data_IF_504122683965
#
_entry.id   IF_504122683965
#
_cell.length_a   1.000
_cell.length_b   1.000
_cell.length_c   1.000
_cell.angle_alpha   90.00
_cell.angle_beta   90.00
_cell.angle_gamma   90.00
#
_symmetry.space_group_name_H-M   'P 1'
#
loop_
_entity.id
_entity.type
_entity.pdbx_description
1 polymer ?
#
# COMPACT_ATOMS: atom_id res chain seq x y z
N UNK A 1 1.46 16.54 7.63
CA UNK A 1 2.25 16.20 7.07
C UNK A 1 1.84 15.07 6.20
N UNK A 2 1.80 15.32 4.64
CA UNK A 2 1.69 14.49 3.79
C UNK A 2 3.49 13.32 4.08
N UNK A 3 3.04 12.21 3.35
CA UNK A 3 4.48 11.48 2.69
C UNK A 3 5.32 11.99 2.06
N UNK A 4 4.59 13.28 1.05
CA UNK A 4 5.82 14.18 0.13
C UNK A 4 6.37 14.82 0.71
N UNK A 5 6.04 15.30 2.63
CA UNK A 5 6.92 16.26 2.79
C UNK A 5 8.58 15.91 3.57
N UNK A 6 8.19 14.68 3.65
CA UNK A 6 9.54 13.19 3.93
C UNK A 6 10.85 13.29 2.78
N UNK A 7 11.85 14.09 3.26
CA UNK A 7 12.85 14.53 2.76
C UNK A 7 13.59 12.87 2.01
N UNK A 8 13.54 12.00 3.13
CA UNK A 8 13.69 10.59 2.44
C UNK A 8 12.81 9.91 1.77
N UNK A 9 11.86 9.79 1.77
CA UNK A 9 10.70 9.63 1.12
C UNK A 9 11.06 10.29 -0.28
N UNK A 10 11.43 11.25 -0.54
CA UNK A 10 12.01 11.83 -1.83
C UNK A 10 12.63 11.30 -2.49
N UNK A 11 14.07 11.16 -1.26
CA UNK A 11 14.91 10.66 -2.06
C UNK A 11 15.19 9.12 -2.61
N UNK A 12 14.20 8.34 -1.48
CA UNK A 12 13.72 6.82 -2.42
C UNK A 12 13.22 6.82 -3.51
N UNK A 13 12.28 7.71 -3.74
CA UNK A 13 11.42 8.11 -5.15
C UNK A 13 12.45 8.04 -6.18
N UNK A 14 13.55 9.35 -6.20
CA UNK A 14 14.20 10.00 -6.87
C UNK A 14 15.24 8.83 -7.31
N UNK A 15 16.18 8.19 -6.31
CA UNK A 15 16.73 7.05 -6.66
C UNK A 15 16.14 5.96 -7.40
N UNK A 16 15.14 5.66 -7.22
CA UNK A 16 14.26 4.53 -8.34
C UNK A 16 14.04 5.00 -9.71
N UNK A 17 13.63 6.68 -9.50
CA UNK A 17 13.51 7.29 -11.32
C UNK A 17 14.18 6.77 -12.42
N UNK A 18 15.96 6.36 -11.69
CA UNK A 18 16.97 6.33 -12.29
C UNK A 18 17.29 4.85 -12.96
N UNK A 19 15.69 4.24 -12.52
CA UNK A 19 16.21 2.18 -12.85
C UNK A 19 15.77 2.38 -14.26
N UNK A 20 16.17 1.73 -15.51
CA UNK A 20 16.35 1.31 -16.54
C UNK A 20 14.96 0.81 -17.15
N UNK A 21 13.50 0.58 -15.95
CA UNK A 21 12.62 0.02 -15.96
C UNK A 21 11.68 1.63 -16.50
N UNK A 22 11.71 2.57 -15.59
CA UNK A 22 11.22 3.89 -15.96
C UNK A 22 11.78 4.24 -16.65
N UNK A 23 12.74 4.72 -16.81
CA UNK A 23 13.59 4.88 -18.05
C UNK A 23 12.89 5.11 -19.72
N UNK A 24 12.95 3.31 -19.00
CA UNK A 24 12.39 2.82 -20.79
C UNK A 24 10.82 3.18 -21.00
N UNK A 25 10.06 3.54 -19.52
CA UNK A 25 8.81 3.96 -19.62
C UNK A 25 8.38 5.13 -20.20
N UNK A 26 8.00 5.17 -21.85
CA UNK A 26 7.99 6.61 -21.72
C UNK A 26 6.51 6.97 -21.86
N UNK A 27 6.18 7.90 -21.31
CA UNK A 27 4.98 8.94 -20.89
C UNK A 27 4.70 9.98 -22.19
N UNK A 28 5.27 9.71 -23.28
CA UNK A 28 4.94 10.69 -24.03
C UNK A 28 3.76 10.63 -25.02
N UNK A 29 3.21 9.17 -24.90
CA UNK A 29 1.64 8.67 -25.46
C UNK A 29 0.41 10.05 -24.27
N UNK A 30 1.01 9.48 -23.50
CA UNK A 30 0.01 10.08 -22.61
C UNK A 30 0.27 12.00 -22.10
N UNK A 31 0.53 12.26 -22.42
CA UNK A 31 0.94 13.98 -23.08
C UNK A 31 0.45 14.42 -23.92
N UNK A 32 0.53 13.53 -25.44
CA UNK A 32 -0.48 13.70 -26.29
C UNK A 32 -1.82 13.48 -26.39
N UNK A 33 -1.88 12.70 -25.54
CA UNK A 33 -3.28 12.49 -25.25
C UNK A 33 -4.48 13.09 -24.62
N UNK A 34 -3.36 14.00 -23.29
CA UNK A 34 -4.18 14.68 -22.72
C UNK A 34 -3.56 15.91 -22.80
N UNK A 35 -2.68 16.72 -23.75
CA UNK A 35 -1.74 17.96 -23.40
C UNK A 35 -1.62 18.57 -22.40
N UNK A 36 -1.45 17.83 -21.23
CA UNK A 36 -0.72 17.34 -20.30
C UNK A 36 0.36 17.48 -19.86
N UNK A 37 1.17 18.51 -18.88
CA UNK A 37 2.80 18.56 -18.61
C UNK A 37 2.90 16.94 -17.46
N UNK A 38 3.17 16.73 -18.40
CA UNK A 38 4.01 15.08 -17.79
C UNK A 38 5.43 14.95 -17.42
N UNK A 39 5.90 14.83 -15.87
CA UNK A 39 6.97 15.18 -15.88
C UNK A 39 7.50 13.93 -14.79
N UNK A 40 6.94 13.88 -14.89
CA UNK A 40 7.45 12.51 -13.55
C UNK A 40 6.30 11.37 -13.37
N UNK A 41 6.66 10.20 -12.62
CA UNK A 41 5.66 8.79 -12.06
C UNK A 41 4.25 9.40 -11.42
N UNK A 42 4.51 10.59 -10.35
CA UNK A 42 3.47 10.87 -9.98
C UNK A 42 2.10 12.05 -11.03
N UNK A 43 2.97 13.12 -11.73
CA UNK A 43 2.37 13.16 -13.01
C UNK A 43 1.50 12.14 -13.73
N UNK A 44 2.12 11.43 -14.07
CA UNK A 44 1.86 9.69 -14.93
C UNK A 44 0.23 9.46 -14.14
N UNK A 45 0.93 8.89 -13.25
CA UNK A 45 -0.18 8.07 -12.14
C UNK A 45 -1.51 8.89 -12.11
N UNK A 46 -1.28 10.24 -11.69
CA UNK A 46 -2.99 11.15 -10.90
C UNK A 46 -3.37 11.12 -12.83
N UNK A 47 -2.59 11.42 -13.44
CA UNK A 47 -3.17 11.72 -14.93
C UNK A 47 -3.98 10.06 -15.33
N UNK A 48 -3.36 9.13 -15.30
CA UNK A 48 -4.08 7.97 -16.08
C UNK A 48 -5.31 7.60 -14.44
N UNK A 49 -5.07 8.04 -13.36
CA UNK A 49 -6.29 7.44 -12.75
C UNK A 49 -7.65 8.38 -13.01
N UNK A 50 -7.26 9.79 -13.44
CA UNK A 50 -8.50 10.38 -13.45
C UNK A 50 -9.36 9.78 -15.12
N UNK A 51 -7.95 9.60 -15.75
CA UNK A 51 -8.95 9.56 -17.33
C UNK A 51 -9.68 8.25 -17.07
N UNK A 52 -9.40 7.01 -15.87
CA UNK A 52 -10.11 5.58 -15.81
C UNK A 52 -10.79 5.79 -15.53
N UNK A 53 -11.41 6.69 -13.94
CA UNK A 53 -12.00 6.81 -13.14
C UNK A 53 -13.31 7.63 -14.13
N UNK A 54 -13.26 8.44 -14.73
CA UNK A 54 -13.72 9.81 -16.13
C UNK A 54 -14.59 7.99 -16.79
N UNK A 55 -13.65 7.62 -17.64
CA UNK A 55 -14.11 6.12 -17.99
C UNK A 55 -15.19 5.62 -17.50
N UNK A 56 -14.72 5.07 -16.32
CA UNK A 56 -15.64 4.08 -15.59
C UNK A 56 -17.01 4.52 -15.42
N UNK A 57 -16.73 5.92 -14.83
CA UNK A 57 -18.06 6.71 -14.75
C UNK A 57 -18.89 7.43 -15.96
N UNK A 58 -18.55 6.64 -17.35
CA UNK A 58 -19.05 6.66 -18.10
C UNK A 58 -19.36 8.37 -19.01
N UNK A 59 -18.17 9.28 -18.65
CA UNK A 59 -18.23 10.40 -19.16
C UNK A 59 -17.37 10.13 -20.82
N UNK A 60 -17.72 10.86 -21.50
CA UNK A 60 -17.57 10.66 -22.86
C UNK A 60 -15.98 11.09 -23.77
N UNK A 61 -15.15 10.26 -23.01
CA UNK A 61 -13.66 10.46 -23.70
C UNK A 61 -13.71 10.02 -25.15
N UNK A 62 -14.21 10.26 -26.26
CA UNK A 62 -14.10 9.42 -27.88
C UNK A 62 -12.86 9.02 -28.07
N UNK A 63 -11.71 9.17 -27.54
CA UNK A 63 -10.13 8.63 -27.79
C UNK A 63 -9.91 7.47 -26.90
N UNK A 64 -10.41 7.77 -25.31
CA UNK A 64 -10.18 6.44 -24.95
C UNK A 64 -11.07 5.33 -24.64
N UNK A 65 -10.26 4.60 -25.70
CA UNK A 65 -10.83 2.69 -26.21
C UNK A 65 -10.30 1.85 -25.14
N UNK A 66 -10.70 0.89 -24.81
CA UNK A 66 -10.23 -0.13 -24.07
C UNK A 66 -8.75 -0.45 -24.36
N UNK A 67 -7.89 -0.35 -25.08
CA UNK A 67 -6.35 -0.45 -25.49
C UNK A 67 -5.74 0.69 -25.02
N UNK A 68 -6.62 1.91 -25.47
CA UNK A 68 -6.01 3.15 -24.27
C UNK A 68 -6.24 2.83 -23.31
N UNK A 69 -6.91 2.48 -22.43
CA UNK A 69 -7.34 2.18 -20.84
C UNK A 69 -6.11 0.76 -20.53
N UNK A 70 -5.97 0.45 -21.28
CA UNK A 70 -5.05 -1.14 -21.19
C UNK A 70 -3.32 -0.46 -21.02
N UNK A 71 -2.97 0.61 -21.18
CA UNK A 71 -1.94 1.35 -21.64
C UNK A 71 -1.77 2.29 -19.63
N UNK A 72 -2.78 3.11 -19.99
CA UNK A 72 -3.05 3.69 -18.81
C UNK A 72 -3.15 3.08 -17.42
N UNK A 73 -4.17 1.76 -17.10
CA UNK A 73 -3.57 0.71 -15.94
C UNK A 73 -2.46 0.20 -15.87
N UNK A 74 -1.51 -0.05 -17.20
CA UNK A 74 -0.02 -0.59 -17.25
C UNK A 74 1.10 0.83 -16.05
N UNK A 75 0.34 2.18 -16.65
CA UNK A 75 1.35 3.22 -16.42
C UNK A 75 1.20 3.36 -14.82
N UNK A 76 -0.12 3.16 -14.15
CA UNK A 76 -0.77 3.55 -13.11
C UNK A 76 -0.08 2.59 -12.06
N UNK A 77 -0.25 1.47 -12.38
CA UNK A 77 0.13 -0.03 -11.99
C UNK A 77 1.73 0.41 -11.67
N UNK A 78 2.34 0.47 -12.89
CA UNK A 78 3.91 0.84 -12.79
C UNK A 78 4.75 2.05 -11.67
N UNK A 79 3.42 2.94 -12.08
CA UNK A 79 3.81 4.66 -11.44
C UNK A 79 3.61 4.09 -9.83
N UNK A 80 2.60 3.49 -9.29
CA UNK A 80 2.30 3.41 -8.05
C UNK A 80 3.42 2.53 -7.35
N UNK A 81 3.81 1.23 -8.15
CA UNK A 81 4.76 0.08 -7.44
C UNK A 81 5.74 0.53 -7.43
N UNK A 82 6.68 1.69 -8.16
CA UNK A 82 7.54 2.61 -8.02
C UNK A 82 7.42 3.55 -6.87
N UNK A 83 6.52 4.28 -6.73
CA UNK A 83 6.07 4.98 -5.90
C UNK A 83 5.83 4.54 -3.86
N UNK A 84 4.92 3.44 -4.17
CA UNK A 84 4.96 3.11 -2.76
C UNK A 84 4.92 1.56 -2.26
N UNK A 85 5.13 0.65 -3.46
CA UNK A 85 5.23 -0.47 -3.22
C UNK A 85 6.78 -1.15 -3.41
N UNK A 86 7.18 -0.70 -2.36
CA UNK A 86 8.87 -1.12 -1.51
C UNK A 86 9.03 -1.36 -0.52
N UNK A 87 9.88 -2.37 0.05
CA UNK A 87 10.16 -2.39 1.16
C UNK A 87 10.46 -0.89 1.59
N UNK A 88 11.31 -0.10 1.38
CA UNK A 88 11.81 1.34 2.19
C UNK A 88 10.52 2.15 2.15
N UNK A 89 10.10 2.33 0.95
CA UNK A 89 8.51 3.37 0.53
C UNK A 89 7.67 2.59 2.08
N UNK A 90 7.18 1.27 2.26
CA UNK A 90 6.88 0.89 3.14
C UNK A 90 7.04 1.28 4.68
N UNK A 91 8.52 1.00 4.86
CA UNK A 91 9.20 1.44 6.26
C UNK A 91 8.67 3.36 6.44
N UNK A 92 8.60 3.61 5.16
CA UNK A 92 8.07 5.35 5.41
C UNK A 92 6.91 6.02 5.71
N UNK A 93 6.21 5.05 4.87
CA UNK A 93 4.11 4.81 4.40
C UNK A 93 3.82 4.70 6.14
N UNK A 94 4.21 3.36 6.96
CA UNK A 94 4.04 2.67 7.55
C UNK A 94 4.72 3.25 9.12
N UNK A 95 5.86 3.98 8.85
CA UNK A 95 7.02 3.78 9.63
C UNK A 95 7.70 2.51 9.59
N UNK A 96 8.98 2.24 10.65
CA UNK A 96 9.88 1.55 10.14
C UNK A 96 9.23 -0.31 11.30
N UNK A 97 8.54 -0.77 10.57
CA UNK A 97 8.21 -1.78 10.99
C UNK A 97 8.74 -3.00 10.65
N UNK A 98 9.85 -3.42 10.38
CA UNK A 98 10.85 -4.07 9.95
C UNK A 98 11.60 -5.16 10.60
N UNK A 99 11.50 -5.08 12.23
CA UNK A 99 12.19 -5.22 13.13
C UNK A 99 11.43 -6.53 13.58
N UNK A 100 10.22 -6.40 13.72
CA UNK A 100 9.37 -7.29 14.65
C UNK A 100 8.98 -8.93 14.02
N UNK A 101 8.39 -8.51 12.70
CA UNK A 101 7.63 -9.77 12.23
C UNK A 101 8.46 -11.26 11.46
N UNK A 102 9.72 -10.61 11.80
CA UNK A 102 11.14 -11.52 10.99
C UNK A 102 11.30 -13.10 12.26
N UNK A 103 10.71 -12.71 13.11
CA UNK A 103 11.94 -13.22 14.24
C UNK A 103 10.92 -13.45 15.76
N UNK A 104 9.89 -14.46 15.49
CA UNK A 104 9.30 -15.23 17.05
C UNK A 104 10.49 -16.45 17.27
N UNK A 105 11.77 -15.69 17.13
CA UNK A 105 13.08 -16.78 18.12
C UNK A 105 13.84 -15.48 18.42
N UNK A 106 14.17 -14.35 18.28
CA UNK A 106 15.11 -13.03 18.40
C UNK A 106 14.14 -11.91 19.58
N UNK A 107 13.90 -12.14 20.60
CA UNK A 107 14.05 -11.22 21.35
C UNK A 107 13.48 -10.01 21.13
N UNK A 108 12.26 -9.63 21.52
CA UNK A 108 11.77 -7.99 21.69
C UNK A 108 12.32 -7.01 21.86
N UNK A 109 12.83 -6.67 20.51
CA UNK A 109 13.83 -5.67 20.95
C UNK A 109 12.95 -4.24 20.61
N UNK A 110 12.79 -3.82 21.99
CA UNK A 110 11.74 -2.59 22.28
C UNK A 110 12.46 -1.59 21.55
N UNK A 111 12.44 -1.37 20.19
CA UNK A 111 13.42 -0.51 19.48
C UNK A 111 12.00 0.69 19.48
N UNK A 112 12.14 1.84 20.28
CA UNK A 112 11.66 2.59 20.97
C UNK A 112 11.53 3.85 20.13
N UNK A 113 11.88 3.69 18.56
CA UNK A 113 12.37 4.90 18.15
C UNK A 113 11.85 5.07 16.47
N UNK A 114 11.22 4.54 15.83
CA UNK A 114 11.02 4.61 14.17
C UNK A 114 9.76 4.03 13.32
N UNK A 115 8.84 2.74 14.48
CA UNK A 115 7.95 1.99 13.49
C UNK A 115 6.46 3.39 13.85
N UNK A 116 5.93 3.69 12.64
CA UNK A 116 5.00 4.44 12.57
C UNK A 116 3.63 4.79 13.09
N UNK A 117 2.91 5.76 13.22
CA UNK A 117 1.32 5.64 14.04
C UNK A 117 0.98 4.91 13.82
N UNK A 118 0.60 4.33 12.76
CA UNK A 118 -0.44 3.33 11.98
C UNK A 118 0.14 1.48 13.12
N UNK A 119 1.08 1.43 12.92
CA UNK A 119 1.68 0.40 13.36
C UNK A 119 2.09 0.24 14.61
N UNK A 120 2.68 1.47 15.15
CA UNK A 120 2.61 1.34 16.85
C UNK A 120 1.19 1.22 17.42
N UNK A 121 -0.18 1.68 17.09
CA UNK A 121 -1.52 1.87 17.65
C UNK A 121 -1.47 0.01 17.67
N UNK A 122 -1.79 -0.51 15.89
CA UNK A 122 -1.81 -2.26 15.86
C UNK A 122 -1.05 -2.85 16.63
N UNK A 123 0.05 -2.72 17.25
CA UNK A 123 0.90 -3.46 18.12
C UNK A 123 0.57 -3.24 19.45
N UNK A 124 0.30 -1.88 20.27
CA UNK A 124 -0.21 -1.75 21.33
C UNK A 124 -1.60 -2.37 21.87
N UNK A 125 -2.31 -2.19 20.66
CA UNK A 125 -3.27 -3.10 20.83
C UNK A 125 -3.55 -4.50 20.96
N UNK A 126 -3.34 -5.06 20.04
CA UNK A 126 -2.39 -6.42 19.73
C UNK A 126 -2.15 -6.51 21.41
N UNK A 127 -0.96 -6.59 21.71
CA UNK A 127 -0.50 -6.73 23.14
C UNK A 127 -1.21 -6.16 24.05
N UNK A 128 -2.47 -5.44 24.28
CA UNK A 128 -3.63 -5.08 25.44
C UNK A 128 -4.43 -6.34 25.30
N UNK A 129 -4.99 -6.76 24.19
CA UNK A 129 -5.81 -7.92 24.19
C UNK A 129 -5.33 -8.91 24.88
N UNK A 130 -3.30 -9.35 24.13
CA UNK A 130 -3.37 -10.69 25.09
C UNK A 130 -2.94 -10.59 26.46
N UNK A 131 -2.73 -8.66 26.98
CA UNK A 131 -2.66 -8.86 28.58
C UNK A 131 -4.49 -8.86 29.34
N UNK A 132 -5.69 -9.17 28.04
CA UNK A 132 -6.74 -8.79 28.95
C UNK A 132 -7.14 -7.42 29.40
N UNK A 133 -6.11 -6.80 29.07
CA UNK A 133 -6.60 -4.95 29.21
C UNK A 133 -7.67 -3.95 28.60
N UNK A 134 -7.97 -4.75 27.65
CA UNK A 134 -8.84 -4.38 26.94
C UNK A 134 -10.33 -4.02 27.58
N UNK A 135 -10.64 -2.76 27.59
CA UNK A 135 -12.25 -2.61 28.07
C UNK A 135 -13.17 -3.18 27.49
N UNK A 136 -13.38 -4.42 26.65
CA UNK A 136 -14.44 -4.34 25.76
C UNK A 136 -14.14 -4.64 24.42
N UNK A 137 -13.28 -3.63 24.13
CA UNK A 137 -13.23 -3.70 22.47
C UNK A 137 -12.48 -4.75 21.47
N UNK A 138 -13.27 -4.91 21.14
CA UNK A 138 -13.31 -6.64 19.86
C UNK A 138 -12.33 -6.02 18.64
N UNK A 139 -12.61 -4.98 18.36
CA UNK A 139 -12.25 -4.56 17.10
C UNK A 139 -11.47 -3.49 16.96
N UNK A 140 -10.64 -2.97 15.82
CA UNK A 140 -10.63 -1.66 15.43
C UNK A 140 -10.37 -1.06 13.83
N UNK A 141 -10.73 -0.36 13.48
CA UNK A 141 -11.18 -0.32 12.17
C UNK A 141 -9.91 1.17 11.96
N UNK A 142 -9.36 1.02 10.37
CA UNK A 142 -8.53 2.07 10.15
C UNK A 142 -8.74 2.42 8.67
N UNK A 143 -9.39 3.87 8.61
CA UNK A 143 -9.54 3.84 7.39
C UNK A 143 -8.48 4.82 6.65
N UNK A 144 -7.82 4.55 5.77
CA UNK A 144 -6.81 4.92 4.86
C UNK A 144 -6.66 4.83 3.43
N UNK A 145 -5.56 5.06 2.76
CA UNK A 145 -5.45 4.87 1.52
C UNK A 145 -5.09 3.49 0.37
N UNK A 146 -4.96 3.47 -0.58
CA UNK A 146 -4.62 2.79 -1.37
C UNK A 146 -3.31 2.51 -1.19
N UNK A 147 -2.37 3.49 -0.69
CA UNK A 147 -1.18 3.61 -0.45
C UNK A 147 -0.24 3.10 0.92
N UNK A 148 -2.02 3.13 1.89
CA UNK A 148 -1.75 2.64 3.21
C UNK A 148 -1.54 1.22 3.36
N UNK A 149 -2.64 0.57 2.57
CA UNK A 149 -2.75 -0.51 2.13
C UNK A 149 -1.18 -1.43 1.44
N UNK A 150 -0.78 -0.85 0.59
CA UNK A 150 0.44 -1.22 -0.10
C UNK A 150 1.72 -1.36 0.65
N UNK A 151 1.93 -0.50 1.43
CA UNK A 151 2.87 -0.41 2.48
C UNK A 151 2.58 -1.16 3.36
N UNK A 152 1.47 -1.33 3.80
CA UNK A 152 1.48 -2.52 4.89
C UNK A 152 1.88 -4.32 4.29
N UNK A 153 1.06 -4.44 2.73
CA UNK A 153 1.66 -5.32 2.04
C UNK A 153 3.42 -5.50 1.71
N UNK A 154 3.72 -4.60 1.27
CA UNK A 154 5.32 -4.51 1.02
C UNK A 154 5.79 -5.13 2.24
N UNK A 155 5.83 -4.59 3.87
CA UNK A 155 6.33 -4.94 4.75
C UNK A 155 5.50 -6.13 5.12
N UNK A 156 4.69 -6.89 4.60
CA UNK A 156 4.45 -8.58 5.03
C UNK A 156 5.02 -9.06 3.74
N UNK A 157 5.77 -8.67 2.78
CA UNK A 157 6.06 -9.07 1.75
C UNK A 157 5.33 -9.85 0.84
N UNK A 158 4.41 -9.67 0.84
CA UNK A 158 3.22 -9.80 -0.05
C UNK A 158 3.23 -9.86 -1.69
N UNK A 159 4.49 -9.45 -2.29
CA UNK A 159 4.53 -8.66 -3.43
C UNK A 159 3.58 -8.56 -4.35
N UNK A 160 2.54 -7.88 -3.96
CA UNK A 160 1.29 -7.06 -4.48
C UNK A 160 1.94 -5.99 -5.70
N UNK A 161 2.02 -6.25 -6.88
CA UNK A 161 2.15 -5.77 -8.09
C UNK A 161 1.14 -4.69 -8.12
N UNK A 162 -0.09 -4.90 -8.47
CA UNK A 162 -1.08 -3.71 -8.43
C UNK A 162 -1.73 -3.07 -7.72
N UNK A 163 -2.50 -2.44 -8.50
CA UNK A 163 -3.34 -0.89 -6.92
C UNK A 163 -4.38 -1.56 -6.18
N UNK A 164 -4.54 -1.66 -5.24
CA UNK A 164 -5.72 -1.93 -4.75
C UNK A 164 -6.75 -1.31 -4.91
N UNK A 165 -7.83 -2.38 -5.16
CA UNK A 165 -9.18 -2.13 -5.95
C UNK A 165 -9.70 -1.41 -4.54
N UNK A 166 -10.54 -0.07 -5.04
CA UNK A 166 -11.73 0.39 -4.39
C UNK A 166 -12.26 -0.51 -3.09
N UNK A 167 -11.86 -0.40 -1.90
CA UNK A 167 -12.63 -0.43 -0.67
C UNK A 167 -11.67 -2.38 -0.24
N UNK A 168 -10.73 -2.90 -1.04
CA UNK A 168 -9.78 -3.48 -0.84
C UNK A 168 -9.31 -3.26 0.87
N UNK A 169 -9.40 -4.52 1.98
CA UNK A 169 -9.06 -4.71 3.46
C UNK A 169 -8.39 -5.55 3.78
N UNK A 170 -7.64 -5.09 4.99
CA UNK A 170 -6.48 -6.05 5.15
C UNK A 170 -6.88 -6.26 6.76
N UNK A 171 -7.67 -7.53 6.80
CA UNK A 171 -7.94 -8.06 8.05
C UNK A 171 -6.81 -8.56 8.73
N UNK A 172 -7.08 -8.30 10.18
CA UNK A 172 -5.93 -8.89 10.63
C UNK A 172 -6.49 -9.55 12.32
N UNK A 173 -6.40 -10.82 12.37
CA UNK A 173 -7.29 -11.50 13.26
C UNK A 173 -6.17 -12.34 14.55
N UNK A 174 -6.29 -11.93 15.32
CA UNK A 174 -6.24 -12.61 16.82
C UNK A 174 -6.47 -13.36 17.51
N UNK A 175 -6.01 -14.82 17.24
CA UNK A 175 -6.36 -16.00 17.80
C UNK A 175 -5.68 -16.26 19.20
N UNK A 176 -6.65 -16.49 19.91
CA UNK A 176 -5.81 -17.46 21.23
C UNK A 176 -6.24 -18.94 21.50
N UNK A 177 -5.00 -19.48 21.49
CA UNK A 177 -4.86 -21.28 21.36
C UNK A 177 -5.06 -21.44 22.69
N UNK A 178 -5.64 -22.07 24.00
CA UNK A 178 -5.99 -22.58 24.87
C UNK A 178 -5.02 -23.18 25.09
N UNK A 179 -4.89 -24.16 24.68
CA UNK A 179 -3.95 -25.60 25.02
C UNK A 179 -2.54 -25.76 25.38
N UNK A 180 -2.04 -24.34 23.99
CA UNK A 180 -0.61 -23.62 24.64
C UNK A 180 -0.31 -22.37 25.53
N UNK A 181 -1.53 -21.90 25.43
CA UNK A 181 -2.22 -20.54 25.99
C UNK A 181 -0.95 -19.44 24.93
N UNK A 182 -1.08 -19.76 23.94
CA UNK A 182 -0.10 -18.91 22.05
C UNK A 182 -1.11 -18.03 21.71
N UNK A 183 -0.78 -17.06 21.64
CA UNK A 183 -1.73 -16.36 20.74
C UNK A 183 -1.00 -16.45 18.97
N UNK A 184 -1.97 -16.30 18.04
CA UNK A 184 -2.01 -16.54 16.74
C UNK A 184 -2.30 -15.22 15.68
N UNK A 185 -2.06 -14.82 15.11
CA UNK A 185 -2.12 -13.57 13.66
C UNK A 185 -2.54 -14.06 12.83
N UNK A 186 -3.59 -13.81 12.40
CA UNK A 186 -3.91 -14.50 10.44
C UNK A 186 -4.20 -13.18 9.93
N UNK A 187 -3.58 -12.72 8.84
CA UNK A 187 -3.46 -11.62 7.96
C UNK A 187 -4.45 -12.05 6.79
N UNK A 188 -5.44 -11.71 6.08
CA UNK A 188 -6.50 -12.11 5.16
C UNK A 188 -6.27 -10.31 4.34
N UNK A 189 -6.22 -10.70 2.97
CA UNK A 189 -6.31 -9.34 1.92
C UNK A 189 -7.54 -9.75 1.40
N UNK A 190 -8.58 -8.88 1.24
CA UNK A 190 -9.54 -8.89 0.33
C UNK A 190 -9.06 -8.07 -0.75
N UNK A 191 -9.30 -8.21 -1.71
CA UNK A 191 -9.19 -7.57 -3.23
C UNK A 191 -10.43 -8.14 -4.10
N UNK A 192 -11.43 -8.26 -3.80
CA UNK A 192 -12.63 -8.02 -4.71
C UNK A 192 -13.44 -8.91 -3.78
N UNK A 193 -14.83 -8.35 -4.71
CA UNK A 193 -16.33 -8.26 -3.78
C UNK A 193 -16.73 -9.88 -3.66
N UNK A 194 -15.98 -10.50 -5.24
CA UNK A 194 -16.28 -12.14 -4.75
C UNK A 194 -15.62 -12.91 -3.74
N UNK A 195 -16.13 -12.80 -2.84
CA UNK A 195 -15.61 -13.42 -1.30
C UNK A 195 -16.04 -14.95 -1.92
N UNK A 196 -15.05 -15.66 -1.56
CA UNK A 196 -14.79 -17.13 -1.36
C UNK A 196 -15.64 -18.51 -2.28
N UNK A 197 -14.67 -18.95 -3.14
CA UNK A 197 -14.60 -20.15 -3.64
C UNK A 197 -13.23 -20.63 -3.94
N UNK A 198 -12.22 -20.82 -2.82
CA UNK A 198 -11.73 -22.66 -2.99
C UNK A 198 -10.93 -22.28 -1.76
#
# INVERSE_FOLDING_TARGET
MGVSDCPYFCELVEQRRNSEQIQNTSFDKLKVWTGSKINDLFDAWNMADIIIIEVLYNTSLSWADLFVLSQLQHIADLSFYYLFNTIETGRVITGCLLILLKSYSYRIFSTNHHSGPIVNDIMENIQKLMKNDSMGRKAKIYSGHDATIVALLSLFQANYIHQPPYCSTIFMDLYHISDNNTYTLKLEYLNSTNGGTT
#
